data_IF_259806326647
#
_entry.id   IF_259806326647
#
_cell.length_a   1.000
_cell.length_b   1.000
_cell.length_c   1.000
_cell.angle_alpha   90.00
_cell.angle_beta   90.00
_cell.angle_gamma   90.00
#
_symmetry.space_group_name_H-M   'P 1'
#
loop_
_entity.id
_entity.type
_entity.pdbx_description
1 polymer ?
#
# COMPACT_ATOMS: atom_id res chain seq x y z
N UNK A 1 20.45 -9.48 50.18
CA UNK A 1 21.45 -9.29 51.01
C UNK A 1 21.58 -7.96 49.51
N UNK A 2 21.72 -6.95 49.91
CA UNK A 2 21.83 -5.49 50.12
C UNK A 2 21.66 -4.56 48.92
N UNK A 3 21.04 -3.40 49.11
CA UNK A 3 20.92 -2.49 49.81
C UNK A 3 21.64 -1.14 49.23
N UNK A 4 20.60 -0.20 49.03
CA UNK A 4 20.73 0.91 49.09
C UNK A 4 21.59 2.17 48.43
N UNK A 5 20.67 3.26 47.97
CA UNK A 5 21.04 4.23 48.42
C UNK A 5 20.11 5.00 47.63
N UNK A 6 19.72 5.94 47.75
CA UNK A 6 18.85 7.10 47.49
C UNK A 6 19.64 8.79 47.88
N UNK A 7 19.60 9.58 46.54
CA UNK A 7 19.83 10.53 46.65
C UNK A 7 19.13 12.02 46.00
N UNK A 8 18.15 13.13 47.10
CA UNK A 8 17.62 13.96 46.44
C UNK A 8 18.38 15.07 46.47
N UNK A 9 18.29 15.58 45.60
CA UNK A 9 18.73 17.60 45.44
C UNK A 9 17.50 18.19 45.30
N UNK A 10 17.26 19.17 45.99
CA UNK A 10 16.00 20.45 45.73
C UNK A 10 17.09 21.19 45.90
N UNK A 11 16.12 22.65 45.32
CA UNK A 11 16.46 23.98 45.63
C UNK A 11 17.21 24.79 44.66
N UNK A 12 16.69 26.20 43.58
CA UNK A 12 15.64 26.87 44.49
C UNK A 12 15.57 27.79 43.02
N UNK A 13 14.66 28.72 43.14
CA UNK A 13 13.85 29.56 42.99
C UNK A 13 14.71 31.06 42.90
N UNK A 14 14.84 31.53 41.77
CA UNK A 14 14.89 33.81 41.85
C UNK A 14 14.12 33.91 40.85
N UNK A 15 12.99 34.72 41.26
CA UNK A 15 12.52 35.36 41.03
C UNK A 15 12.85 36.89 41.21
N UNK A 16 12.93 37.85 40.18
CA UNK A 16 13.19 38.98 39.99
C UNK A 16 12.13 40.12 39.20
N UNK A 17 11.44 40.77 40.58
CA UNK A 17 10.00 41.91 39.45
C UNK A 17 10.84 43.14 39.85
N UNK A 18 11.06 44.00 38.78
CA UNK A 18 10.67 45.85 38.96
C UNK A 18 9.70 46.61 38.06
N UNK A 19 9.24 46.63 38.96
CA UNK A 19 7.89 47.59 38.47
C UNK A 19 8.36 49.05 38.42
N UNK A 20 7.16 49.99 37.36
CA UNK A 20 6.61 51.14 37.55
C UNK A 20 7.49 52.56 37.18
N UNK A 21 7.53 53.66 36.49
CA UNK A 21 6.17 54.34 36.90
C UNK A 21 6.17 55.33 35.61
N UNK A 22 5.06 55.87 35.15
CA UNK A 22 4.08 56.94 35.24
C UNK A 22 4.61 58.18 34.93
N UNK A 23 4.31 59.10 33.92
CA UNK A 23 2.89 59.96 33.92
C UNK A 23 3.14 61.22 33.26
N UNK A 24 2.05 61.72 32.34
CA UNK A 24 1.61 62.34 33.19
C UNK A 24 0.72 63.72 31.56
N UNK A 25 -0.18 64.16 31.25
CA UNK A 25 -0.98 64.71 30.76
C UNK A 25 -0.07 66.41 30.41
N UNK A 26 -0.54 67.07 29.45
CA UNK A 26 -1.96 67.68 28.97
C UNK A 26 -1.54 68.02 27.90
N UNK A 27 -2.91 68.76 27.06
CA UNK A 27 -3.68 70.12 26.78
C UNK A 27 -3.30 71.01 26.26
N UNK A 28 -3.07 71.68 25.53
CA UNK A 28 -4.55 72.74 25.00
C UNK A 28 -4.39 73.21 23.53
N UNK A 29 -5.19 73.37 22.83
CA UNK A 29 -5.80 74.20 21.89
C UNK A 29 -5.80 75.73 22.46
N UNK A 30 -6.44 76.82 21.52
CA UNK A 30 -6.49 76.92 20.14
C UNK A 30 -6.31 78.46 19.74
N UNK A 31 -6.21 78.46 18.70
CA UNK A 31 -6.41 79.66 17.59
C UNK A 31 -6.47 80.50 16.41
N UNK A 32 -6.56 80.30 15.10
CA UNK A 32 -7.27 81.08 14.13
C UNK A 32 -6.41 81.77 13.41
N UNK A 33 -6.63 82.15 12.11
CA UNK A 33 -6.52 83.45 11.19
C UNK A 33 -5.97 83.12 9.90
N UNK A 34 -6.60 82.73 8.81
CA UNK A 34 -6.08 82.67 7.30
C UNK A 34 -5.87 84.47 7.25
N UNK A 35 -5.73 84.81 5.97
CA UNK A 35 -5.67 84.20 4.58
C UNK A 35 -4.60 84.50 3.36
N UNK A 36 -4.56 83.85 2.27
CA UNK A 36 -4.36 84.03 0.88
C UNK A 36 -3.02 84.29 -0.01
N UNK A 37 -2.38 83.46 -0.82
CA UNK A 37 -1.89 83.91 -2.37
C UNK A 37 -1.95 82.53 -2.69
N UNK A 38 -2.78 82.86 -4.06
CA UNK A 38 -2.53 81.59 -5.05
C UNK A 38 -1.07 81.58 -5.68
N UNK A 39 -0.67 80.45 -5.97
CA UNK A 39 -0.26 80.10 -7.55
C UNK A 39 0.97 79.10 -7.15
N UNK A 40 1.57 78.31 -8.39
CA UNK A 40 0.73 77.70 -9.41
C UNK A 40 1.26 76.19 -9.28
N UNK A 41 0.06 75.36 -9.72
CA UNK A 41 0.32 74.12 -10.28
C UNK A 41 1.75 73.45 -10.88
N UNK A 42 2.45 72.80 -9.69
CA UNK A 42 2.89 72.15 -10.03
C UNK A 42 2.54 70.54 -10.02
N UNK A 43 2.78 69.63 -11.94
CA UNK A 43 2.21 68.30 -11.53
C UNK A 43 2.66 67.18 -10.46
N UNK A 44 1.71 66.71 -10.35
CA UNK A 44 2.13 65.29 -9.07
C UNK A 44 2.93 64.53 -10.02
N UNK A 45 4.10 63.98 -9.40
CA UNK A 45 4.39 62.48 -10.57
C UNK A 45 3.42 61.71 -10.44
N UNK A 46 3.30 60.99 -11.22
CA UNK A 46 2.83 59.61 -12.24
C UNK A 46 3.62 58.38 -10.71
N UNK A 47 2.66 58.33 -9.69
CA UNK A 47 2.96 56.88 -9.39
C UNK A 47 3.34 55.30 -9.85
N UNK A 48 4.01 55.14 -10.52
CA UNK A 48 3.80 54.40 -11.41
C UNK A 48 3.13 52.95 -10.19
N UNK A 49 2.47 51.97 -10.96
CA UNK A 49 1.92 50.82 -10.00
C UNK A 49 3.27 50.02 -9.77
N UNK A 50 3.17 49.98 -8.42
CA UNK A 50 4.12 49.35 -7.71
C UNK A 50 3.92 47.73 -7.99
N UNK A 51 4.25 46.97 -9.11
CA UNK A 51 3.53 45.48 -9.02
C UNK A 51 4.35 45.10 -7.40
N UNK A 52 3.24 45.11 -6.59
CA UNK A 52 3.41 44.49 -5.10
C UNK A 52 4.17 42.81 -5.16
N UNK A 53 5.57 42.90 -5.06
CA UNK A 53 5.67 41.91 -5.26
C UNK A 53 5.33 40.58 -4.11
N UNK A 54 5.04 39.47 -5.17
CA UNK A 54 4.44 38.11 -4.41
C UNK A 54 5.22 38.11 -3.32
N UNK A 55 5.53 38.02 -2.08
CA UNK A 55 5.84 37.31 -1.17
C UNK A 55 5.99 35.88 -2.15
N UNK A 56 7.55 35.64 -1.83
CA UNK A 56 8.15 34.21 -2.17
C UNK A 56 7.77 33.49 -0.85
N UNK A 57 7.11 32.32 -1.66
CA UNK A 57 6.78 31.30 -0.74
C UNK A 57 7.90 30.82 0.40
N UNK A 58 7.81 30.47 1.54
CA UNK A 58 8.42 30.02 2.49
C UNK A 58 8.76 28.69 1.72
N UNK A 59 10.68 27.99 1.46
CA UNK A 59 11.05 26.91 0.95
C UNK A 59 10.14 25.73 1.89
N UNK A 60 9.58 24.30 1.37
CA UNK A 60 9.04 23.61 2.12
C UNK A 60 9.70 22.50 1.21
N UNK A 61 9.77 21.20 2.48
CA UNK A 61 10.79 19.93 1.84
C UNK A 61 9.55 18.54 2.39
N UNK A 62 9.63 17.75 1.77
CA UNK A 62 9.07 16.58 2.36
C UNK A 62 9.98 15.60 1.92
N UNK A 63 9.52 14.54 2.26
CA UNK A 63 9.77 12.88 2.31
C UNK A 63 8.69 11.64 1.67
N UNK A 64 8.82 11.61 0.65
CA UNK A 64 8.05 10.33 -0.01
C UNK A 64 8.58 8.96 -0.16
N UNK A 65 8.24 7.99 0.56
CA UNK A 65 9.10 6.82 0.45
C UNK A 65 8.07 5.95 -0.16
N UNK A 66 8.09 5.42 -1.28
CA UNK A 66 7.36 4.00 -2.12
C UNK A 66 8.20 2.73 -2.25
N UNK A 67 7.42 1.75 -2.58
CA UNK A 67 8.26 0.35 -3.04
C UNK A 67 7.88 0.43 -4.53
N UNK A 68 7.19 1.06 -5.29
CA UNK A 68 7.28 1.54 -7.00
C UNK A 68 8.78 1.44 -7.63
N UNK A 69 9.62 0.25 -7.69
CA UNK A 69 10.70 -0.25 -8.19
C UNK A 69 10.56 -0.26 -9.48
N UNK A 70 9.52 -0.88 -10.22
CA UNK A 70 9.22 -1.24 -11.49
C UNK A 70 9.76 -0.26 -12.27
N UNK A 71 10.56 -0.04 -13.44
CA UNK A 71 11.08 1.23 -14.27
C UNK A 71 10.04 2.18 -14.48
N UNK A 72 9.01 1.98 -14.86
CA UNK A 72 7.92 2.36 -15.44
C UNK A 72 7.25 2.92 -14.41
N UNK A 73 6.73 2.35 -13.58
CA UNK A 73 6.29 3.20 -12.75
C UNK A 73 7.20 3.87 -11.55
N UNK A 74 8.40 3.48 -11.47
CA UNK A 74 9.40 4.32 -10.68
C UNK A 74 9.79 5.66 -11.49
N UNK A 75 9.64 5.36 -12.86
CA UNK A 75 9.50 6.53 -13.91
C UNK A 75 8.92 7.82 -13.48
N UNK A 76 7.36 7.11 -13.80
CA UNK A 76 6.44 7.85 -13.75
C UNK A 76 6.08 8.21 -12.14
N UNK A 77 6.43 7.95 -11.48
CA UNK A 77 6.59 8.73 -10.15
C UNK A 77 7.26 9.91 -9.54
N UNK A 78 8.72 9.90 -10.09
CA UNK A 78 9.40 10.55 -10.51
C UNK A 78 9.02 11.54 -11.19
N UNK A 79 8.57 11.56 -12.52
CA UNK A 79 7.57 12.83 -13.26
C UNK A 79 6.17 13.32 -12.89
N UNK A 80 5.66 12.92 -12.06
CA UNK A 80 4.52 12.98 -11.24
C UNK A 80 5.01 13.98 -10.11
N UNK A 81 6.04 13.77 -9.38
CA UNK A 81 6.79 14.60 -8.54
C UNK A 81 7.61 15.77 -9.32
N UNK A 82 8.04 15.67 -10.13
CA UNK A 82 8.84 16.54 -10.72
C UNK A 82 7.68 17.72 -11.51
N UNK A 83 7.15 17.20 -12.17
CA UNK A 83 5.44 17.87 -12.73
C UNK A 83 5.26 18.90 -11.20
N UNK A 84 4.94 18.43 -10.39
CA UNK A 84 4.51 19.33 -9.05
C UNK A 84 5.26 20.42 -8.80
N UNK A 85 6.37 19.91 -8.61
CA UNK A 85 8.10 20.78 -8.22
C UNK A 85 7.98 21.76 -8.99
N UNK A 86 7.98 21.22 -10.32
CA UNK A 86 7.64 22.87 -11.24
C UNK A 86 6.88 23.60 -11.09
N UNK A 87 5.44 23.12 -10.97
CA UNK A 87 4.22 24.01 -10.73
C UNK A 87 4.43 24.47 -9.22
N UNK A 88 5.24 24.27 -8.40
CA UNK A 88 5.34 25.14 -6.78
C UNK A 88 6.96 25.34 -6.72
N UNK A 89 7.95 25.71 -7.20
CA UNK A 89 8.76 26.13 -6.77
C UNK A 89 9.73 26.29 -5.47
N UNK A 90 8.74 26.48 -4.76
CA UNK A 90 9.26 26.32 -3.41
C UNK A 90 8.94 25.16 -2.56
N UNK A 91 8.47 23.58 -2.91
CA UNK A 91 8.37 22.97 -2.61
C UNK A 91 9.56 21.86 -3.23
N UNK A 92 10.01 21.01 -2.42
CA UNK A 92 10.95 19.72 -3.03
C UNK A 92 10.15 19.09 -2.24
N UNK A 93 10.75 17.58 -2.77
CA UNK A 93 10.29 16.37 -2.93
C UNK A 93 11.21 15.40 -2.74
N UNK A 94 11.19 14.79 -1.24
CA UNK A 94 12.70 13.74 -1.34
C UNK A 94 12.04 12.24 -2.13
N UNK A 95 12.40 11.71 -2.86
CA UNK A 95 11.28 10.43 -3.26
C UNK A 95 12.73 9.26 -2.31
N UNK A 96 12.09 8.54 -1.87
CA UNK A 96 12.78 7.07 -1.49
C UNK A 96 12.50 5.84 -1.88
N UNK A 97 12.86 5.30 -2.67
CA UNK A 97 12.17 4.18 -3.46
C UNK A 97 13.21 2.57 -3.05
N UNK A 98 12.58 1.97 -2.45
CA UNK A 98 12.95 0.38 -1.70
C UNK A 98 12.51 -1.06 -2.74
N UNK A 99 12.92 -1.93 -2.17
CA UNK A 99 12.02 -2.98 -2.00
C UNK A 99 11.01 -2.71 -1.18
N UNK A 100 10.29 -4.18 -1.17
CA UNK A 100 9.31 -4.15 -0.02
C UNK A 100 9.71 -4.48 1.07
N UNK A 101 10.52 -5.89 1.32
CA UNK A 101 11.16 -6.01 2.56
C UNK A 101 11.69 -5.16 3.28
N UNK A 102 12.58 -4.38 2.09
CA UNK A 102 13.56 -3.41 3.10
C UNK A 102 13.12 -2.12 3.42
N UNK A 103 11.74 -1.86 2.63
CA UNK A 103 11.09 -0.84 2.85
C UNK A 103 10.24 -0.89 4.28
N UNK A 104 9.43 -1.98 4.07
CA UNK A 104 9.50 -2.64 5.78
C UNK A 104 10.01 -2.54 6.67
N UNK A 105 11.21 -3.15 7.08
CA UNK A 105 12.21 -2.71 8.07
C UNK A 105 12.97 -1.30 8.27
N UNK A 106 12.77 -0.74 6.91
CA UNK A 106 13.18 1.05 7.29
C UNK A 106 11.94 1.32 7.88
N UNK A 107 10.76 0.72 7.36
CA UNK A 107 9.75 2.02 7.93
C UNK A 107 9.64 1.82 9.40
N UNK A 108 9.56 0.32 9.68
CA UNK A 108 9.49 0.01 11.10
C UNK A 108 10.46 0.66 11.90
N UNK A 109 11.70 0.97 11.75
CA UNK A 109 13.23 1.47 12.45
C UNK A 109 12.62 3.12 12.50
N UNK A 110 12.15 3.82 11.45
CA UNK A 110 12.06 5.04 11.50
C UNK A 110 11.03 5.47 12.60
N UNK A 111 9.55 4.78 12.20
CA UNK A 111 8.25 4.83 13.18
C UNK A 111 8.86 4.40 14.39
N UNK A 112 9.85 3.21 15.10
CA UNK A 112 10.39 2.95 16.31
C UNK A 112 11.14 4.19 16.94
N UNK A 113 11.89 5.39 16.20
CA UNK A 113 12.99 6.16 16.55
C UNK A 113 11.71 7.51 16.13
N UNK A 114 10.29 7.57 16.11
CA UNK A 114 9.39 8.89 15.90
C UNK A 114 9.98 9.30 14.47
N UNK A 115 10.67 8.74 13.81
CA UNK A 115 10.75 9.75 12.66
C UNK A 115 10.23 9.01 11.44
N UNK A 116 9.01 9.72 11.38
CA UNK A 116 8.37 9.28 10.58
C UNK A 116 7.98 10.18 9.01
N UNK A 117 7.94 9.34 7.95
CA UNK A 117 8.66 10.26 6.55
C UNK A 117 6.90 10.69 6.64
N UNK A 118 7.13 11.70 5.78
CA UNK A 118 5.64 12.78 5.40
C UNK A 118 4.55 12.11 4.89
N UNK A 119 5.21 11.14 3.63
CA UNK A 119 4.38 10.62 2.71
C UNK A 119 5.40 8.95 2.53
N UNK A 120 4.50 8.21 2.87
CA UNK A 120 4.89 6.34 2.64
C UNK A 120 3.94 5.60 2.21
N UNK A 121 4.81 4.45 1.44
CA UNK A 121 3.49 3.10 1.23
C UNK A 121 2.97 2.99 2.21
N UNK A 122 1.76 2.63 2.45
CA UNK A 122 0.84 1.57 3.03
C UNK A 122 0.04 1.05 2.41
N UNK A 123 -0.76 -0.37 2.86
CA UNK A 123 -1.47 -0.90 2.38
C UNK A 123 -2.85 -1.14 2.99
N UNK A 124 -3.08 0.20 4.10
CA UNK A 124 -4.06 0.26 4.93
C UNK A 124 -4.48 -0.73 6.18
N UNK A 125 -5.42 -1.17 6.54
CA UNK A 125 -6.30 -2.22 7.57
C UNK A 125 -5.43 -1.58 8.74
N UNK A 126 -5.51 -2.74 9.49
CA UNK A 126 -5.10 -2.94 10.83
C UNK A 126 -3.51 -2.59 11.59
N UNK A 127 -2.47 -2.86 10.71
CA UNK A 127 -1.52 -2.08 10.52
C UNK A 127 -1.22 -0.99 10.31
N UNK A 128 -2.25 0.17 10.00
CA UNK A 128 -2.17 1.28 9.55
C UNK A 128 -3.13 1.95 11.04
N UNK A 129 -3.84 1.16 11.57
CA UNK A 129 -4.89 1.79 12.40
C UNK A 129 -3.52 1.76 13.93
N UNK A 130 -2.59 0.08 13.82
CA UNK A 130 -2.06 0.78 15.08
C UNK A 130 -1.12 1.68 14.93
N UNK A 131 -0.67 2.33 13.88
CA UNK A 131 0.55 3.55 13.75
C UNK A 131 -0.39 4.72 13.94
N UNK A 132 -2.05 4.60 14.02
CA UNK A 132 -2.79 5.98 14.15
C UNK A 132 -2.80 6.48 15.41
N UNK A 133 -2.76 4.78 15.87
CA UNK A 133 -3.41 4.66 17.64
C UNK A 133 -2.02 5.54 18.30
N UNK A 134 -1.17 5.18 17.79
CA UNK A 134 0.56 5.51 18.59
C UNK A 134 0.82 6.74 18.20
N UNK A 135 -0.39 7.56 17.40
CA UNK A 135 0.36 9.16 17.17
C UNK A 135 1.49 9.34 16.08
N UNK A 136 1.11 8.67 15.29
CA UNK A 136 2.28 8.49 14.03
C UNK A 136 1.93 9.39 12.89
N UNK A 137 0.49 9.21 12.40
CA UNK A 137 0.12 9.21 11.52
C UNK A 137 -1.08 10.48 11.23
N UNK A 138 -0.85 11.63 10.81
CA UNK A 138 -1.90 12.77 10.38
C UNK A 138 -3.55 12.06 10.24
N UNK A 139 -4.24 12.71 10.79
CA UNK A 139 -5.75 13.05 10.20
C UNK A 139 -5.75 14.13 9.33
N UNK A 140 -6.20 13.40 8.53
CA UNK A 140 -6.53 14.15 6.95
C UNK A 140 -7.83 14.50 6.57
N UNK A 141 -8.57 13.73 7.56
CA UNK A 141 -10.18 13.83 7.06
C UNK A 141 -10.81 15.39 6.55
N UNK A 142 -10.24 16.68 7.41
CA UNK A 142 -10.99 17.41 6.56
C UNK A 142 -10.11 18.31 5.64
N UNK A 143 -8.87 17.86 5.66
CA UNK A 143 -8.07 18.28 4.04
C UNK A 143 -8.61 17.32 2.86
N UNK A 144 -9.17 16.35 2.82
CA UNK A 144 -9.32 15.36 1.73
C UNK A 144 -10.98 15.42 1.69
N UNK A 145 -11.80 16.33 2.00
CA UNK A 145 -13.11 15.76 2.28
C UNK A 145 -13.83 16.38 0.89
N UNK A 146 -12.54 17.49 -0.19
CA UNK A 146 -13.63 18.34 -0.75
C UNK A 146 -13.45 17.83 -2.12
N UNK A 147 -12.27 16.45 -1.86
CA UNK A 147 -12.30 15.61 -2.99
C UNK A 147 -11.68 14.15 -2.77
N UNK A 148 -12.43 13.23 -1.84
CA UNK A 148 -12.32 12.35 -1.06
C UNK A 148 -13.78 11.16 -2.46
N UNK A 149 -14.27 12.16 -2.82
CA UNK A 149 -15.35 11.38 -3.69
C UNK A 149 -15.03 11.39 -5.35
N UNK A 150 -14.15 11.68 -5.40
CA UNK A 150 -13.27 11.30 -6.56
C UNK A 150 -12.69 9.50 -6.84
N UNK A 151 -12.33 9.41 -5.22
CA UNK A 151 -11.97 8.06 -5.22
C UNK A 151 -13.01 6.99 -4.68
N UNK A 152 -13.13 6.38 -5.29
CA UNK A 152 -13.43 4.54 -5.02
C UNK A 152 -13.99 4.59 -3.66
N UNK A 153 -14.98 4.49 -2.78
CA UNK A 153 -15.34 4.90 -1.20
C UNK A 153 -14.99 3.72 -0.84
N UNK A 154 -14.82 2.47 -1.13
CA UNK A 154 -14.50 0.80 -0.75
C UNK A 154 -13.11 1.02 -0.71
N UNK A 155 -12.25 1.69 -1.70
CA UNK A 155 -10.84 1.66 -1.27
C UNK A 155 -10.32 2.48 -0.01
N UNK A 156 -11.07 3.80 -0.09
CA UNK A 156 -10.88 5.02 1.03
C UNK A 156 -11.33 4.32 2.12
N UNK A 157 -12.07 3.28 2.32
CA UNK A 157 -13.21 2.48 3.59
C UNK A 157 -11.16 2.09 4.06
N UNK A 158 -10.83 1.39 3.29
CA UNK A 158 -9.49 0.87 3.64
C UNK A 158 -8.39 1.66 4.68
N UNK A 159 -8.26 2.77 4.38
CA UNK A 159 -7.66 3.66 4.80
C UNK A 159 -8.33 4.83 6.14
N UNK A 160 -9.42 4.23 6.94
CA UNK A 160 -9.83 4.80 7.56
C UNK A 160 -9.86 4.33 9.05
N UNK A 161 -9.74 4.57 10.16
CA UNK A 161 -9.61 4.13 10.94
C UNK A 161 -10.53 5.08 12.20
N UNK A 162 -11.31 4.55 13.20
CA UNK A 162 -12.01 5.50 14.18
C UNK A 162 -12.61 6.63 13.42
N UNK A 163 -13.34 6.28 12.17
CA UNK A 163 -13.90 7.76 11.58
C UNK A 163 -12.98 8.26 10.73
N UNK A 164 -11.58 8.67 10.59
CA UNK A 164 -11.01 9.51 10.42
C UNK A 164 -10.01 8.77 9.54
N UNK A 165 -9.24 9.77 8.46
CA UNK A 165 -8.64 9.39 6.96
C UNK A 165 -6.89 9.59 7.17
N UNK A 166 -6.38 8.38 7.21
CA UNK A 166 -4.53 8.53 7.38
C UNK A 166 -4.10 8.06 6.28
N UNK A 167 -4.46 7.99 5.56
CA UNK A 167 -3.89 7.73 4.24
C UNK A 167 -5.15 7.63 2.92
N UNK A 168 -4.15 7.60 1.62
CA UNK A 168 -5.20 7.18 0.05
C UNK A 168 -4.37 6.15 -0.17
N UNK A 169 -5.80 5.67 -0.99
CA UNK A 169 -5.43 4.54 -2.06
C UNK A 169 -5.10 4.97 -3.17
N UNK A 170 -4.01 4.78 -3.99
CA UNK A 170 -3.91 4.90 -5.58
C UNK A 170 -4.55 3.63 -6.51
N UNK A 171 -3.92 2.55 -5.73
CA UNK A 171 -4.35 1.31 -6.43
C UNK A 171 -5.18 0.33 -6.17
N UNK A 172 -5.55 -0.63 -6.53
CA UNK A 172 -6.59 -1.39 -5.76
C UNK A 172 -6.81 -2.44 -7.05
N UNK A 173 -6.63 -3.81 -6.58
CA UNK A 173 -6.71 -5.13 -7.74
C UNK A 173 -7.19 -6.41 -6.61
N UNK A 174 -7.08 -7.31 -7.62
CA UNK A 174 -7.69 -8.73 -6.80
C UNK A 174 -6.58 -9.64 -7.43
N UNK A 175 -6.01 -10.27 -5.91
CA UNK A 175 -5.12 -11.37 -6.08
C UNK A 175 -5.07 -12.46 -7.47
N UNK A 176 -5.00 -12.99 -8.34
CA UNK A 176 -5.09 -14.35 -9.09
C UNK A 176 -3.68 -14.80 -9.85
N UNK A 177 -4.16 -15.77 -10.37
CA UNK A 177 -2.83 -16.38 -11.06
C UNK A 177 -2.53 -15.68 -12.33
N UNK A 178 -1.15 -15.46 -12.50
CA UNK A 178 -0.45 -14.96 -13.67
C UNK A 178 -0.04 -16.22 -14.38
N UNK A 179 -0.23 -17.19 -15.23
CA UNK A 179 0.02 -17.72 -16.06
C UNK A 179 0.78 -17.74 -18.03
N UNK A 180 1.73 -18.34 -17.99
CA UNK A 180 2.29 -18.26 -19.42
C UNK A 180 1.46 -19.54 -20.36
N UNK A 181 0.78 -18.88 -21.00
CA UNK A 181 -0.09 -19.09 -22.15
C UNK A 181 0.67 -20.36 -23.41
N UNK A 182 1.92 -20.54 -23.35
CA UNK A 182 2.79 -21.23 -24.32
C UNK A 182 3.51 -22.23 -23.56
N UNK A 183 3.54 -21.90 -21.99
CA UNK A 183 3.65 -23.28 -20.98
C UNK A 183 2.85 -24.19 -21.09
N UNK A 184 1.23 -23.34 -20.74
CA UNK A 184 0.18 -24.34 -20.78
C UNK A 184 0.24 -25.49 -22.29
N UNK A 185 0.01 -24.16 -23.11
CA UNK A 185 -0.07 -24.79 -24.84
C UNK A 185 0.59 -26.21 -24.68
N UNK A 186 1.90 -26.34 -24.19
CA UNK A 186 3.09 -27.19 -24.50
C UNK A 186 2.86 -28.59 -23.19
N UNK A 187 2.15 -28.32 -22.25
CA UNK A 187 1.64 -29.03 -21.50
C UNK A 187 0.23 -29.60 -21.90
N UNK A 188 -0.28 -28.96 -22.86
CA UNK A 188 -1.90 -29.71 -23.36
C UNK A 188 -2.89 -29.04 -22.35
N UNK A 189 -2.94 -28.61 -21.82
CA UNK A 189 -3.72 -27.26 -20.61
C UNK A 189 -4.57 -26.52 -22.04
N UNK A 190 -5.81 -26.76 -22.41
CA UNK A 190 -6.07 -26.11 -23.54
C UNK A 190 -7.39 -24.33 -22.87
N UNK A 191 -7.85 -24.65 -21.46
CA UNK A 191 -8.20 -23.46 -20.91
C UNK A 191 -7.13 -23.70 -18.99
N UNK A 192 -7.34 -22.00 -18.83
CA UNK A 192 -7.16 -22.14 -17.42
C UNK A 192 -8.09 -23.15 -16.27
N UNK A 193 -7.81 -23.66 -15.54
CA UNK A 193 -8.41 -24.37 -14.33
C UNK A 193 -9.48 -23.12 -13.64
N UNK A 194 -10.76 -24.10 -13.46
CA UNK A 194 -11.73 -22.71 -12.68
C UNK A 194 -12.25 -23.92 -11.70
N UNK A 195 -11.56 -25.03 -11.25
CA UNK A 195 -11.94 -25.48 -9.84
C UNK A 195 -10.78 -25.92 -9.55
N UNK A 196 -10.32 -26.03 -8.12
CA UNK A 196 -9.15 -26.82 -7.51
C UNK A 196 -8.52 -28.29 -7.87
N UNK A 197 -9.50 -29.01 -8.71
CA UNK A 197 -9.22 -30.18 -9.21
C UNK A 197 -8.79 -30.14 -10.48
N UNK A 198 -9.57 -28.93 -10.66
CA UNK A 198 -8.71 -28.64 -12.51
C UNK A 198 -7.21 -28.52 -12.29
N UNK A 199 -7.21 -27.50 -11.38
CA UNK A 199 -5.88 -26.62 -11.31
C UNK A 199 -4.90 -27.73 -10.70
N UNK A 200 -5.13 -28.33 -9.39
CA UNK A 200 -4.10 -29.58 -9.11
C UNK A 200 -3.42 -30.61 -10.66
N UNK A 201 -4.80 -30.76 -11.67
CA UNK A 201 -4.67 -31.71 -12.70
C UNK A 201 -3.85 -31.37 -13.92
N UNK A 202 -3.91 -29.73 -13.59
CA UNK A 202 -3.01 -29.03 -14.84
C UNK A 202 -1.48 -28.84 -14.11
N UNK A 203 -1.17 -28.29 -12.69
CA UNK A 203 -0.02 -28.81 -12.28
C UNK A 203 0.62 -30.00 -12.25
N UNK A 204 -0.05 -31.26 -12.38
CA UNK A 204 0.19 -32.64 -12.55
C UNK A 204 0.75 -32.63 -14.25
N UNK A 205 0.25 -31.65 -15.27
CA UNK A 205 0.76 -32.40 -16.70
C UNK A 205 1.60 -30.79 -16.73
N UNK A 206 1.89 -30.15 -16.36
CA UNK A 206 3.04 -29.28 -16.55
C UNK A 206 4.42 -29.80 -15.93
N UNK A 207 4.49 -30.47 -14.63
CA UNK A 207 5.11 -31.36 -14.11
C UNK A 207 5.67 -32.68 -15.15
N UNK A 208 4.58 -33.69 -15.72
CA UNK A 208 4.48 -34.45 -16.85
C UNK A 208 5.48 -34.03 -18.22
N UNK A 209 5.10 -32.68 -18.71
CA UNK A 209 6.05 -31.85 -19.67
C UNK A 209 7.53 -31.92 -19.13
N UNK A 210 7.57 -31.63 -17.79
CA UNK A 210 9.19 -31.06 -17.29
C UNK A 210 9.18 -29.59 -17.23
N UNK A 211 7.88 -29.08 -16.84
CA UNK A 211 7.94 -27.62 -16.94
C UNK A 211 7.61 -27.04 -15.39
N UNK A 212 8.25 -26.40 -14.95
CA UNK A 212 8.08 -25.87 -13.52
C UNK A 212 6.32 -25.37 -12.85
N UNK A 213 5.76 -25.58 -12.34
CA UNK A 213 3.97 -25.24 -12.39
C UNK A 213 4.26 -23.82 -11.41
N UNK A 214 5.01 -23.56 -10.47
CA UNK A 214 4.36 -22.64 -9.60
C UNK A 214 5.76 -21.63 -9.33
N UNK A 215 5.73 -20.82 -9.41
CA UNK A 215 6.85 -19.98 -8.61
C UNK A 215 6.21 -19.66 -7.26
N UNK A 216 7.10 -19.60 -6.53
CA UNK A 216 6.94 -18.56 -4.76
C UNK A 216 8.09 -18.46 -4.24
N UNK A 217 7.89 -17.40 -3.60
CA UNK A 217 9.16 -16.42 -2.57
C UNK A 217 8.57 -17.10 -1.13
N UNK A 218 9.33 -18.15 -1.16
CA UNK A 218 9.35 -18.30 0.23
C UNK A 218 9.84 -17.75 1.49
N UNK A 219 11.47 -16.89 0.82
CA UNK A 219 11.85 -16.24 1.96
C UNK A 219 11.10 -15.02 2.17
N UNK A 220 10.22 -14.11 1.41
CA UNK A 220 9.26 -13.37 1.87
C UNK A 220 8.39 -13.64 2.34
N UNK A 221 7.89 -14.88 2.06
CA UNK A 221 6.85 -15.59 3.11
C UNK A 221 5.51 -15.43 2.70
N UNK A 222 5.19 -13.74 2.36
CA UNK A 222 3.54 -13.81 2.13
C UNK A 222 3.13 -14.31 0.93
N UNK A 223 4.28 -14.46 0.04
CA UNK A 223 2.93 -15.10 -1.50
C UNK A 223 2.39 -16.20 -1.10
N UNK A 224 2.70 -17.20 -0.10
CA UNK A 224 2.30 -18.34 0.35
C UNK A 224 1.12 -17.93 1.41
N UNK A 225 1.10 -16.75 2.31
CA UNK A 225 -0.22 -16.98 2.84
C UNK A 225 -0.88 -16.17 1.82
N UNK A 226 -1.03 -15.56 0.71
CA UNK A 226 -2.21 -15.39 -0.24
C UNK A 226 -2.63 -16.64 -0.71
N UNK A 227 -1.98 -17.24 -0.88
CA UNK A 227 -2.32 -18.77 -1.21
C UNK A 227 -3.24 -19.47 -0.44
N UNK A 228 -3.04 -19.59 0.43
CA UNK A 228 -3.69 -20.50 1.80
C UNK A 228 -4.68 -19.70 2.27
N UNK A 229 -4.66 -18.01 2.27
CA UNK A 229 -5.65 -17.43 2.25
C UNK A 229 -6.93 -17.67 1.34
N UNK A 230 -6.81 -17.86 0.12
CA UNK A 230 -7.70 -17.96 -0.64
C UNK A 230 -8.23 -19.56 -0.89
N UNK A 231 -7.27 -20.63 -0.15
CA UNK A 231 -7.85 -21.53 -0.05
C UNK A 231 -9.07 -22.03 1.66
N UNK A 232 -8.46 -20.77 2.37
CA UNK A 232 -9.40 -20.96 3.49
C UNK A 232 -10.93 -20.09 3.23
N UNK A 233 -11.04 -19.06 1.76
CA UNK A 233 -11.97 -18.39 1.57
C UNK A 233 -12.84 -19.68 0.96
N UNK A 234 -12.31 -20.31 0.29
CA UNK A 234 -13.09 -21.16 -0.36
C UNK A 234 -13.48 -22.54 0.00
N UNK A 235 -13.14 -22.59 1.07
CA UNK A 235 -13.45 -23.52 2.14
C UNK A 235 -14.33 -23.22 2.68
N UNK A 236 -14.03 -21.87 3.23
CA UNK A 236 -15.15 -21.56 4.69
C UNK A 236 -16.02 -20.58 4.03
N UNK A 237 -15.90 -19.77 2.96
CA UNK A 237 -17.01 -18.52 2.62
C UNK A 237 -15.86 -17.75 3.23
N UNK A 238 -16.75 -16.38 2.63
CA UNK A 238 -16.69 -14.74 3.44
C UNK A 238 -16.86 -14.62 4.30
N UNK A 239 -18.27 -14.74 5.13
CA UNK A 239 -18.65 -14.63 6.43
C UNK A 239 -17.46 -15.41 7.11
N UNK A 240 -17.41 -16.55 6.95
CA UNK A 240 -16.46 -17.63 8.09
C UNK A 240 -14.72 -17.06 8.21
N UNK A 241 -14.66 -16.36 7.27
CA UNK A 241 -12.97 -15.94 7.23
C UNK A 241 -13.38 -14.47 7.80
N UNK A 242 -14.28 -13.56 7.45
CA UNK A 242 -14.15 -12.45 8.14
C UNK A 242 -14.67 -12.46 10.02
N UNK A 243 -15.23 -14.08 10.33
CA UNK A 243 -15.24 -13.96 11.82
C UNK A 243 -14.16 -14.96 12.35
N UNK A 244 -13.17 -15.18 11.42
CA UNK A 244 -11.74 -15.36 12.19
C UNK A 244 -11.50 -14.59 12.30
N UNK A 245 -10.75 -13.71 11.22
CA UNK A 245 -10.21 -12.44 11.27
C UNK A 245 -10.72 -11.73 12.64
N UNK A 246 -11.77 -11.28 12.75
CA UNK A 246 -12.44 -10.97 14.14
C UNK A 246 -12.67 -11.43 15.44
N UNK A 247 -12.45 -12.42 15.32
CA UNK A 247 -12.68 -13.41 16.88
C UNK A 247 -11.22 -14.19 16.91
N UNK A 248 -10.36 -13.83 15.93
CA UNK A 248 -8.96 -14.32 15.73
C UNK A 248 -9.06 -15.83 16.68
N UNK A 249 -10.17 -16.77 16.44
CA UNK A 249 -10.10 -18.23 16.84
C UNK A 249 -9.84 -18.81 14.90
N UNK A 250 -8.70 -19.22 14.71
CA UNK A 250 -8.65 -20.16 13.52
C UNK A 250 -8.49 -21.40 13.21
N UNK A 251 -8.85 -22.36 14.79
CA UNK A 251 -9.07 -23.87 14.67
C UNK A 251 -10.40 -24.29 14.15
N UNK A 252 -10.24 -23.97 13.18
CA UNK A 252 -11.82 -23.90 12.80
C UNK A 252 -11.51 -24.92 11.00
N UNK A 253 -12.71 -25.71 10.85
CA UNK A 253 -12.95 -26.59 9.87
C UNK A 253 -12.01 -25.87 8.49
N UNK A 254 -12.11 -25.17 7.81
CA UNK A 254 -12.31 -24.09 7.08
C UNK A 254 -10.19 -23.95 6.76
N UNK A 255 -10.09 -23.06 7.75
CA UNK A 255 -8.25 -23.45 8.08
C UNK A 255 -7.82 -24.68 7.57
N UNK A 256 -8.10 -25.63 8.34
CA UNK A 256 -7.85 -27.00 8.63
C UNK A 256 -8.25 -27.99 7.36
N UNK A 257 -8.97 -27.50 6.71
CA UNK A 257 -8.75 -27.82 5.13
C UNK A 257 -8.17 -27.11 3.99
N UNK A 258 -8.02 -26.02 4.10
CA UNK A 258 -6.74 -25.35 3.29
C UNK A 258 -5.25 -25.31 3.92
N UNK A 259 -5.33 -26.20 4.71
CA UNK A 259 -3.77 -26.47 5.05
C UNK A 259 -3.61 -27.82 4.07
N UNK A 260 -4.64 -28.87 4.73
CA UNK A 260 -4.67 -30.15 3.40
C UNK A 260 -4.56 -29.93 1.98
N UNK A 261 -5.15 -28.56 1.34
CA UNK A 261 -5.36 -28.36 0.28
C UNK A 261 -3.92 -28.14 -0.17
N UNK A 262 -3.06 -26.96 0.50
CA UNK A 262 -1.56 -27.09 0.20
C UNK A 262 -0.78 -28.39 0.87
N UNK A 263 -0.98 -29.29 1.49
CA UNK A 263 -0.29 -30.87 1.31
C UNK A 263 -0.59 -31.26 -0.06
N UNK A 264 -2.04 -31.36 -0.62
CA UNK A 264 -1.83 -32.20 -1.26
C UNK A 264 -1.48 -30.90 -2.85
N UNK A 265 -1.17 -30.07 -3.00
CA UNK A 265 -0.34 -29.22 -4.02
C UNK A 265 0.96 -29.61 -3.84
N UNK A 266 1.38 -29.36 -2.40
CA UNK A 266 3.21 -30.26 -2.16
C UNK A 266 3.46 -31.22 -3.03
N UNK A 267 2.32 -32.45 -2.65
CA UNK A 267 2.80 -33.57 -3.16
C UNK A 267 3.25 -33.80 -4.69
N UNK A 268 2.83 -33.05 -5.55
CA UNK A 268 2.85 -32.65 -6.94
C UNK A 268 4.71 -32.04 -6.61
N UNK A 269 4.95 -31.65 -5.48
CA UNK A 269 6.28 -31.19 -6.03
C UNK A 269 6.35 -29.79 -7.24
N UNK A 270 5.40 -28.93 -7.10
CA UNK A 270 5.09 -27.52 -7.66
C UNK A 270 5.68 -26.83 -8.01
N UNK A 271 7.17 -26.30 -7.14
CA UNK A 271 8.01 -25.13 -7.01
C UNK A 271 8.78 -25.20 -7.37
N UNK A 272 9.51 -24.26 -8.19
CA UNK A 272 10.75 -23.95 -8.58
C UNK A 272 11.77 -24.57 -7.88
N UNK A 273 13.04 -24.78 -7.49
CA UNK A 273 13.97 -25.36 -7.33
C UNK A 273 14.43 -23.87 -6.72
N UNK A 274 14.50 -24.51 -5.24
CA UNK A 274 15.49 -23.12 -4.55
C UNK A 274 14.19 -22.37 -3.85
N UNK A 275 12.89 -22.57 -3.91
CA UNK A 275 11.83 -21.56 -3.32
C UNK A 275 11.63 -21.47 -2.11
N UNK A 276 11.96 -22.04 -0.98
CA UNK A 276 12.56 -21.54 0.50
C UNK A 276 13.52 -20.27 0.72
N UNK A 277 14.66 -20.26 -0.52
CA UNK A 277 15.00 -18.96 -0.15
C UNK A 277 14.90 -17.75 -1.29
N UNK A 278 13.82 -17.97 -2.16
CA UNK A 278 13.64 -17.43 -3.54
C UNK A 278 12.64 -15.81 -2.39
N UNK A 279 13.28 -14.70 -3.47
CA UNK A 279 12.88 -13.31 -2.91
C UNK A 279 11.31 -13.12 -4.26
N UNK A 280 11.07 -12.14 -4.09
CA UNK A 280 9.78 -11.93 -5.08
C UNK A 280 9.84 -11.43 -6.11
N UNK A 281 11.45 -10.80 -6.19
CA UNK A 281 11.79 -10.79 -7.71
C UNK A 281 12.46 -11.78 -8.38
N UNK A 282 12.85 -12.90 -7.79
CA UNK A 282 13.19 -13.89 -7.99
C UNK A 282 11.94 -15.17 -8.18
N UNK A 283 11.21 -14.92 -7.62
CA UNK A 283 9.49 -15.59 -8.39
C UNK A 283 9.42 -14.82 -9.73
N UNK A 284 9.04 -13.72 -9.51
CA UNK A 284 8.52 -12.71 -10.80
C UNK A 284 9.52 -13.05 -11.61
N UNK A 285 11.33 -12.97 -11.75
CA UNK A 285 11.95 -13.59 -13.02
C UNK A 285 11.69 -14.88 -13.13
N UNK A 286 11.54 -16.18 -12.33
CA UNK A 286 11.27 -17.01 -12.76
C UNK A 286 9.78 -17.19 -13.82
N UNK A 287 9.15 -16.61 -13.68
CA UNK A 287 7.82 -16.28 -14.46
C UNK A 287 7.81 -15.46 -15.64
N UNK A 288 8.64 -14.49 -15.19
CA UNK A 288 8.95 -13.13 -16.46
C UNK A 288 9.91 -14.20 -17.53
N UNK A 289 11.41 -14.74 -17.25
CA UNK A 289 11.84 -15.55 -18.15
C UNK A 289 10.99 -17.07 -18.84
N UNK A 290 9.78 -17.31 -18.29
CA UNK A 290 9.41 -18.01 -18.99
C UNK A 290 9.82 -19.98 -18.44
N UNK A 291 10.69 -20.05 -16.95
CA UNK A 291 10.96 -20.48 -16.13
C UNK A 291 10.37 -21.35 -15.24
N UNK A 292 8.92 -20.77 -14.60
CA UNK A 292 7.85 -21.04 -14.42
C UNK A 292 6.84 -21.14 -15.04
N UNK A 293 5.60 -22.00 -15.30
CA UNK A 293 4.18 -21.60 -15.84
C UNK A 293 3.44 -20.61 -14.97
N UNK A 294 3.43 -19.99 -13.81
CA UNK A 294 1.69 -19.51 -13.08
C UNK A 294 4.03 -18.84 -11.83
N UNK A 295 2.68 -17.57 -11.25
CA UNK A 295 2.64 -17.30 -9.86
C UNK A 295 1.32 -16.71 -9.75
N UNK A 296 0.85 -16.76 -8.32
CA UNK A 296 -0.46 -16.18 -7.70
C UNK A 296 0.16 -14.65 -6.83
N UNK A 297 -0.37 -13.87 -7.68
CA UNK A 297 -0.19 -12.46 -7.01
C UNK A 297 -1.02 -11.47 -8.02
N UNK A 298 -0.97 -10.13 -7.58
CA UNK A 298 -1.70 -8.95 -7.71
C UNK A 298 -1.31 -8.69 -8.92
N UNK A 299 -1.68 -7.46 -9.14
CA UNK A 299 -2.36 -6.41 -10.97
C UNK A 299 -0.83 -5.87 -10.91
N UNK A 300 0.53 -5.97 -9.77
CA UNK A 300 1.63 -5.15 -10.28
C UNK A 300 2.58 -6.29 -11.21
N UNK A 301 2.17 -7.65 -10.41
CA UNK A 301 3.35 -8.52 -11.02
C UNK A 301 3.60 -8.86 -12.93
N UNK A 302 2.93 -8.28 -13.99
CA UNK A 302 3.53 -8.12 -14.62
C UNK A 302 4.46 -6.94 -15.24
N UNK A 303 4.55 -5.86 -14.78
CA UNK A 303 5.49 -4.62 -14.36
C UNK A 303 6.53 -5.22 -13.68
N UNK A 304 6.76 -5.94 -12.58
CA UNK A 304 7.33 -6.52 -11.92
C UNK A 304 8.28 -7.71 -12.53
N UNK A 305 7.78 -8.66 -13.30
CA UNK A 305 7.70 -10.13 -14.16
C UNK A 305 8.81 -9.62 -15.64
N UNK A 306 8.25 -8.62 -16.08
CA UNK A 306 9.06 -7.61 -17.27
C UNK A 306 10.57 -6.85 -16.30
N UNK A 307 10.66 -5.97 -15.34
CA UNK A 307 11.49 -6.04 -14.55
C UNK A 307 12.84 -6.64 -14.58
N UNK A 308 12.02 -7.91 -13.81
CA UNK A 308 12.91 -8.94 -13.49
C UNK A 308 13.09 -9.76 -14.30
N UNK A 309 12.57 -9.43 -15.38
CA UNK A 309 13.18 -11.33 -16.75
C UNK A 309 14.73 -10.53 -17.37
N UNK A 310 15.22 -11.45 -18.16
CA UNK A 310 16.73 -11.18 -18.60
C UNK A 310 16.69 -9.87 -19.68
N UNK A 311 15.27 -10.31 -20.58
CA UNK A 311 15.59 -9.41 -21.68
C UNK A 311 14.47 -8.17 -21.59
N UNK A 312 13.97 -8.04 -19.93
CA UNK A 312 13.66 -6.96 -19.67
C UNK A 312 11.70 -6.45 -20.51
N UNK A 313 11.45 -7.16 -21.04
CA UNK A 313 9.85 -7.53 -21.64
C UNK A 313 9.46 -8.70 -20.90
N UNK A 314 9.29 -9.65 -19.96
CA UNK A 314 8.09 -10.00 -19.28
C UNK A 314 7.84 -11.26 -20.63
N UNK A 315 6.88 -11.89 -20.55
CA UNK A 315 6.24 -12.52 -20.95
C UNK A 315 5.13 -12.21 -22.27
N UNK A 316 5.06 -10.60 -22.59
CA UNK A 316 4.45 -9.67 -23.13
C UNK A 316 2.92 -11.06 -23.39
N UNK A 317 2.45 -10.64 -24.58
CA UNK A 317 1.52 -11.35 -25.25
C UNK A 317 1.19 -12.99 -24.50
N UNK A 318 2.23 -13.44 -24.69
CA UNK A 318 2.07 -14.64 -23.80
C UNK A 318 1.49 -14.83 -22.53
N UNK A 319 1.49 -13.94 -21.64
CA UNK A 319 1.10 -13.75 -20.40
C UNK A 319 -0.46 -14.15 -20.39
N UNK A 320 -1.18 -14.45 -19.26
CA UNK A 320 -2.52 -14.79 -19.15
C UNK A 320 -2.91 -14.63 -17.45
N UNK A 321 -4.13 -14.42 -17.58
CA UNK A 321 -4.55 -14.15 -15.76
C UNK A 321 -6.14 -14.69 -15.84
N UNK A 322 -6.07 -15.22 -14.45
CA UNK A 322 -7.28 -16.43 -13.94
C UNK A 322 -7.49 -16.32 -12.72
N UNK A 323 -8.67 -15.83 -12.02
CA UNK A 323 -8.95 -15.81 -10.77
C UNK A 323 -8.97 -17.19 -10.26
N UNK A 324 -8.41 -17.15 -8.86
CA UNK A 324 -8.61 -18.47 -8.20
C UNK A 324 -9.48 -19.17 -8.07
N UNK A 325 -9.15 -20.62 -8.58
CA UNK A 325 -9.90 -21.52 -8.45
C UNK A 325 -11.84 -21.31 -7.69
N UNK A 326 -12.35 -22.40 -7.92
CA UNK A 326 -13.59 -22.85 -6.97
C UNK A 326 -12.79 -24.22 -6.26
N UNK A 327 -13.28 -24.30 -5.13
CA UNK A 327 -13.12 -25.68 -4.54
C UNK A 327 -14.98 -26.48 -4.56
N UNK A 328 -14.77 -27.40 -5.03
CA UNK A 328 -15.89 -28.31 -4.67
C UNK A 328 -16.44 -29.15 -3.62
N UNK A 329 -17.25 -28.44 -3.64
CA UNK A 329 -18.24 -28.41 -2.61
C UNK A 329 -17.61 -27.47 -1.02
N UNK A 330 -16.75 -26.50 -1.84
CA UNK A 330 -16.55 -25.61 -0.03
C UNK A 330 -17.65 -24.46 -0.42
N UNK A 331 -17.87 -23.68 1.11
CA UNK A 331 -18.60 -22.53 0.96
C UNK A 331 -18.50 -21.61 0.28
N UNK A 332 -17.23 -21.25 -0.15
CA UNK A 332 -16.92 -19.82 -0.71
C UNK A 332 -16.97 -19.25 -2.37
N UNK A 333 -17.77 -18.49 -2.49
CA UNK A 333 -17.73 -18.21 -3.66
C UNK A 333 -17.03 -18.19 -4.98
N UNK A 334 -17.09 -18.48 -6.24
CA UNK A 334 -15.72 -18.20 -7.19
C UNK A 334 -15.36 -16.71 -7.37
N UNK A 335 -16.36 -15.84 -7.16
CA UNK A 335 -16.04 -14.85 -7.11
C UNK A 335 -15.45 -13.76 -6.32
N UNK A 336 -15.77 -14.36 -4.83
CA UNK A 336 -14.90 -14.00 -3.66
C UNK A 336 -13.45 -13.75 -3.34
N UNK A 337 -12.71 -12.78 -3.16
CA UNK A 337 -11.59 -12.43 -4.09
C UNK A 337 -10.43 -12.21 -2.22
N UNK A 338 -9.37 -12.31 -2.77
CA UNK A 338 -8.38 -11.76 -2.06
C UNK A 338 -7.34 -10.52 -2.11
N UNK A 339 -7.23 -9.13 -1.74
CA UNK A 339 -6.61 -8.24 -2.78
C UNK A 339 -6.54 -7.20 -2.04
N UNK A 340 -6.46 -6.06 -2.62
CA UNK A 340 -6.15 -4.86 -2.06
C UNK A 340 -5.60 -4.13 -2.72
N UNK A 341 -4.40 -2.91 -2.41
CA UNK A 341 -3.50 -2.28 -3.08
C UNK A 341 -3.41 -1.52 -2.17
N UNK A 342 -2.14 -0.63 -3.86
CA UNK A 342 -1.23 0.25 -2.56
C UNK A 342 -2.12 1.75 -2.42
N UNK A 343 -1.51 2.50 -1.33
CA UNK A 343 -1.63 3.56 -0.93
C UNK A 343 -0.73 4.21 -0.35
N UNK A 344 -0.24 5.83 0.27
CA UNK A 344 -0.31 6.23 0.90
C UNK A 344 -0.39 7.09 2.05
N UNK A 345 -0.01 6.52 2.89
CA UNK A 345 -0.02 6.90 4.43
C UNK A 345 0.54 8.44 4.70
N UNK A 346 0.03 9.54 5.59
CA UNK A 346 0.52 10.69 5.88
C UNK A 346 0.70 10.76 7.29
N UNK A 347 2.06 11.03 7.00
CA UNK A 347 3.33 11.14 8.39
C UNK A 347 2.40 11.63 9.73
N UNK A 348 2.64 12.53 10.19
CA UNK A 348 2.19 12.80 11.66
C UNK A 348 2.70 14.48 11.76
N UNK A 349 3.89 14.85 11.18
CA UNK A 349 4.34 15.89 10.91
C UNK A 349 4.50 16.63 9.76
N UNK A 350 3.66 15.68 8.77
CA UNK A 350 3.78 15.65 7.13
C UNK A 350 3.37 17.60 6.74
N UNK A 351 3.54 18.43 6.31
CA UNK A 351 3.36 19.82 5.81
C UNK A 351 1.57 19.59 4.87
N UNK A 352 0.97 20.87 4.95
CA UNK A 352 0.08 21.37 4.27
C UNK A 352 0.34 20.34 2.23
N UNK A 353 1.28 21.23 1.98
CA UNK A 353 2.29 20.60 0.35
C UNK A 353 2.10 19.32 -0.15
N UNK A 354 2.29 18.47 1.61
CA UNK A 354 2.31 16.98 0.99
C UNK A 354 0.65 16.34 0.58
N UNK A 355 0.32 17.14 1.12
CA UNK A 355 -1.45 16.53 1.34
C UNK A 355 -2.02 17.30 -0.45
N UNK A 356 -1.44 18.35 -0.60
CA UNK A 356 -1.96 18.69 -1.88
C UNK A 356 -1.29 18.66 -3.11
N UNK A 357 0.31 17.98 -2.63
CA UNK A 357 0.83 16.69 -3.61
C UNK A 357 0.04 15.13 -3.82
N UNK A 358 -0.53 15.18 -2.60
CA UNK A 358 -1.44 13.54 -2.39
C UNK A 358 -2.44 13.91 -3.80
N UNK A 359 -3.47 15.21 -3.47
CA UNK A 359 -4.48 15.59 -4.13
C UNK A 359 -4.51 15.37 -5.86
N UNK A 360 -2.71 16.25 -6.46
CA UNK A 360 -2.37 16.09 -7.30
C UNK A 360 -2.18 14.71 -8.16
N UNK A 361 -0.87 13.94 -6.90
CA UNK A 361 -0.71 12.56 -7.77
C UNK A 361 -2.20 11.85 -7.98
N UNK A 362 -3.31 12.16 -7.13
CA UNK A 362 -5.00 11.89 -7.44
C UNK A 362 -5.67 11.97 -8.40
N UNK A 363 -4.91 13.34 -9.49
CA UNK A 363 -5.73 13.66 -10.56
C UNK A 363 -5.78 12.64 -11.66
N UNK A 364 -7.12 13.03 -12.30
CA UNK A 364 -7.60 12.59 -13.28
C UNK A 364 -6.58 12.16 -14.43
N UNK A 365 -5.59 12.88 -14.59
CA UNK A 365 -4.59 13.24 -15.37
C UNK A 365 -3.23 12.20 -14.99
N UNK A 366 -2.67 11.99 -14.14
CA UNK A 366 -2.10 11.44 -13.58
C UNK A 366 -2.00 9.81 -13.20
N UNK A 367 -3.55 9.44 -12.70
CA UNK A 367 -4.29 8.48 -12.35
C UNK A 367 -4.47 7.66 -14.39
N UNK A 368 -4.51 7.93 -15.42
CA UNK A 368 -4.93 7.72 -16.26
C UNK A 368 -3.42 7.36 -17.07
N UNK A 369 -2.70 8.21 -16.40
CA UNK A 369 -1.18 7.67 -17.15
C UNK A 369 -0.70 6.45 -16.25
N UNK A 370 -0.97 6.13 -15.26
CA UNK A 370 -0.41 5.14 -14.52
C UNK A 370 -1.37 3.97 -14.88
N UNK A 371 -2.76 3.97 -15.24
CA UNK A 371 -3.35 2.61 -15.84
C UNK A 371 -3.03 3.00 -16.83
N UNK A 372 -2.39 3.44 -17.94
CA UNK A 372 -2.16 3.06 -19.79
C UNK A 372 -1.21 2.51 -19.41
N UNK A 373 -0.10 2.79 -18.55
CA UNK A 373 1.56 2.50 -19.02
C UNK A 373 1.11 1.19 -18.15
N UNK A 374 0.30 0.72 -17.13
CA UNK A 374 0.11 -0.67 -16.44
C UNK A 374 0.84 -0.98 -14.83
N UNK A 375 1.03 0.70 -14.11
CA UNK A 375 1.53 0.76 -13.10
C UNK A 375 1.06 0.31 -12.22
N UNK A 376 -0.53 0.23 -12.48
CA UNK A 376 -1.47 -0.07 -11.36
C UNK A 376 -2.71 -0.03 -11.87
N UNK A 377 -3.97 -0.11 -11.39
CA UNK A 377 -5.27 0.13 -11.02
C UNK A 377 -6.26 0.94 -10.48
N UNK A 378 -5.98 1.91 -11.07
CA UNK A 378 -6.47 3.21 -10.23
C UNK A 378 -7.46 3.00 -9.09
N UNK A 379 -7.75 3.92 -8.33
CA UNK A 379 -9.07 3.93 -7.34
C UNK A 379 -10.04 5.25 -7.64
N UNK A 380 -9.38 5.88 -8.50
CA UNK A 380 -9.33 7.20 -9.25
C UNK A 380 -10.96 7.12 -10.16
N UNK A 381 -12.30 7.73 -10.02
CA UNK A 381 -13.47 7.24 -9.95
C UNK A 381 -13.50 7.82 -11.75
N UNK A 382 -14.09 6.95 -12.57
CA UNK A 382 -13.35 7.47 -14.14
C UNK A 382 -12.64 7.24 -15.11
N UNK A 383 -11.38 6.60 -14.49
CA UNK A 383 -10.37 6.43 -15.27
C UNK A 383 -10.05 4.92 -15.70
N UNK A 384 -10.88 4.28 -15.60
CA UNK A 384 -11.23 2.43 -15.68
C UNK A 384 -11.23 2.66 -17.56
N UNK A 385 -11.52 3.43 -17.99
CA UNK A 385 -11.63 3.20 -19.51
C UNK A 385 -9.82 3.19 -20.45
N UNK A 386 -8.91 3.63 -19.35
CA UNK A 386 -7.54 3.84 -19.60
C UNK A 386 -6.74 2.47 -19.54
N UNK A 387 -7.55 1.76 -18.91
CA UNK A 387 -7.01 -0.09 -18.24
C UNK A 387 -7.37 -0.45 -19.80
N UNK A 388 -6.42 -0.59 -21.05
CA UNK A 388 -6.32 -1.37 -22.35
C UNK A 388 -5.53 -2.60 -22.19
N UNK A 389 -4.92 -3.56 -21.20
CA UNK A 389 -4.43 -4.37 -20.69
C UNK A 389 -5.76 -5.74 -20.44
N UNK A 390 -5.66 -6.33 -21.73
CA UNK A 390 -6.92 -7.74 -21.34
C UNK A 390 -7.22 -8.17 -20.32
N UNK A 391 -5.37 -8.75 -19.18
CA UNK A 391 -5.59 -9.35 -18.12
C UNK A 391 -5.99 -8.39 -16.84
N UNK A 392 -5.42 -6.74 -16.97
CA UNK A 392 -5.98 -6.08 -16.20
C UNK A 392 -7.38 -5.59 -15.99
N UNK A 393 -7.51 -5.50 -17.64
CA UNK A 393 -9.26 -5.55 -17.51
C UNK A 393 -9.88 -6.66 -16.68
N UNK A 394 -9.26 -8.29 -16.92
CA UNK A 394 -9.59 -9.34 -16.27
C UNK A 394 -9.84 -9.18 -14.53
N UNK A 395 -8.73 -8.49 -13.87
CA UNK A 395 -8.45 -8.51 -12.50
C UNK A 395 -9.57 -7.49 -12.10
N UNK A 396 -9.29 -6.08 -13.38
CA UNK A 396 -10.91 -5.28 -12.92
C UNK A 396 -12.00 -5.76 -12.77
N UNK A 397 -12.58 -6.40 -13.83
CA UNK A 397 -14.38 -7.59 -13.77
C UNK A 397 -13.94 -8.13 -12.40
N UNK A 398 -12.74 -9.14 -12.22
CA UNK A 398 -13.02 -9.99 -11.11
C UNK A 398 -13.39 -8.98 -10.02
N UNK A 399 -12.44 -8.37 -9.71
CA UNK A 399 -13.09 -7.51 -8.51
C UNK A 399 -14.21 -7.01 -8.34
N UNK A 400 -14.76 -6.40 -9.53
CA UNK A 400 -16.04 -6.02 -9.75
C UNK A 400 -17.17 -6.93 -9.44
N UNK A 401 -16.65 -8.09 -9.76
CA UNK A 401 -17.74 -9.31 -9.54
C UNK A 401 -17.76 -9.73 -8.06
N UNK A 402 -16.96 -9.36 -7.36
CA UNK A 402 -16.74 -9.58 -6.18
C UNK A 402 -17.54 -9.34 -4.63
N UNK A 403 -18.02 -10.50 -4.49
CA UNK A 403 -18.96 -10.17 -3.08
C UNK A 403 -18.34 -10.31 -1.78
N UNK A 404 -17.11 -10.37 -1.59
CA UNK A 404 -16.69 -10.63 -0.45
C UNK A 404 -14.90 -10.00 -1.00
N UNK A 405 -14.05 -9.25 -0.40
CA UNK A 405 -12.74 -8.64 -0.46
C UNK A 405 -12.07 -9.12 0.63
N UNK A 406 -11.01 -9.91 0.73
CA UNK A 406 -10.60 -10.18 2.18
C UNK A 406 -9.08 -9.22 1.75
N UNK A 407 -8.75 -8.62 2.27
CA UNK A 407 -7.61 -7.62 2.67
C UNK A 407 -6.18 -8.62 2.78
N UNK A 408 -5.21 -8.30 2.48
CA UNK A 408 -4.18 -9.36 3.08
C UNK A 408 -3.74 -9.39 4.17
N UNK A 409 -4.25 -10.88 4.68
CA UNK A 409 -4.35 -11.03 6.07
C UNK A 409 -3.10 -10.33 6.80
N UNK A 410 -1.73 -10.03 6.66
CA UNK A 410 -0.58 -9.43 7.07
C UNK A 410 -0.94 -7.71 7.59
N UNK A 411 -1.74 -7.53 6.53
CA UNK A 411 -1.97 -6.11 6.80
C UNK A 411 -3.25 -6.00 7.43
N UNK A 412 -4.31 -7.05 7.07
CA UNK A 412 -5.52 -6.60 7.95
C UNK A 412 -5.66 -7.26 9.26
N UNK A 413 -4.36 -7.82 9.63
CA UNK A 413 -4.42 -8.22 11.16
C UNK A 413 -2.88 -7.47 11.67
N UNK A 414 -3.10 -7.18 13.24
CA UNK A 414 -2.22 -5.79 13.39
C UNK A 414 -0.63 -6.82 13.98
N UNK A 415 -0.03 -5.63 14.77
CA UNK A 415 1.41 -6.72 15.13
C UNK A 415 2.34 -7.84 14.76
N UNK A 416 2.41 -8.32 16.08
CA UNK A 416 3.34 -9.95 15.28
C UNK A 416 2.08 -10.97 14.56
N UNK A 417 0.88 -11.03 14.55
CA UNK A 417 0.00 -11.93 14.66
C UNK A 417 0.20 -11.69 12.39
N UNK A 418 0.22 -10.46 12.01
CA UNK A 418 0.32 -10.48 10.13
C UNK A 418 1.54 -11.53 9.88
N UNK A 419 2.76 -10.59 10.63
CA UNK A 419 4.06 -12.13 10.17
C UNK A 419 3.39 -13.05 10.58
N UNK A 420 3.49 -13.56 12.03
CA UNK A 420 2.44 -14.73 11.91
C UNK A 420 1.41 -15.92 11.23
N UNK A 421 0.95 -15.12 10.49
CA UNK A 421 0.39 -15.34 9.30
C UNK A 421 1.22 -16.16 7.95
N UNK A 422 2.50 -15.33 7.96
CA UNK A 422 3.62 -15.41 6.69
C UNK A 422 4.03 -16.72 7.00
N UNK A 423 4.85 -16.47 8.31
CA UNK A 423 5.92 -17.75 8.94
C UNK A 423 4.89 -18.73 9.00
N UNK A 424 3.81 -19.11 9.56
CA UNK A 424 3.55 -20.18 9.93
C UNK A 424 2.54 -20.85 8.18
N UNK A 425 2.12 -20.49 7.72
CA UNK A 425 1.74 -20.31 6.46
C UNK A 425 3.44 -20.93 5.21
N UNK A 426 3.84 -20.87 5.73
CA UNK A 426 5.63 -20.64 4.41
C UNK A 426 5.83 -22.07 5.05
N UNK A 427 5.82 -22.12 6.60
CA UNK A 427 6.17 -23.30 7.21
C UNK A 427 5.57 -24.60 6.83
N UNK A 428 4.13 -24.07 6.26
CA UNK A 428 3.29 -25.86 5.80
C UNK A 428 3.79 -26.03 4.44
N UNK A 429 3.92 -24.73 3.57
CA UNK A 429 4.52 -24.85 2.38
C UNK A 429 6.03 -25.56 2.13
N UNK A 430 6.64 -25.11 2.99
CA UNK A 430 8.23 -25.91 3.22
C UNK A 430 8.02 -27.16 3.89
N UNK A 431 6.66 -27.62 4.04
CA UNK A 431 6.56 -29.13 4.40
C UNK A 431 7.64 -29.48 6.31
N UNK A 432 7.40 -28.22 6.79
CA UNK A 432 7.66 -27.84 8.23
C UNK A 432 6.73 -27.66 9.22
N UNK A 433 5.29 -27.73 9.22
CA UNK A 433 4.46 -27.69 9.74
C UNK A 433 3.17 -28.96 9.25
N UNK A 434 2.00 -29.00 9.82
CA UNK A 434 0.73 -29.38 9.64
C UNK A 434 -0.53 -28.48 9.55
N UNK A 435 -1.88 -28.59 9.02
CA UNK A 435 -2.92 -28.19 8.91
C UNK A 435 -3.06 -27.12 10.51
N UNK A 436 -3.38 -28.48 11.26
CA UNK A 436 -3.45 -28.46 12.57
C UNK A 436 -2.77 -27.32 13.52
N UNK A 437 -1.33 -27.05 13.39
CA UNK A 437 -0.19 -26.37 13.61
C UNK A 437 -0.84 -25.02 13.65
N UNK A 438 -0.36 -24.84 12.07
CA UNK A 438 -0.89 -23.69 11.59
C UNK A 438 -2.13 -22.68 12.05
N UNK A 439 -3.23 -23.15 11.94
CA UNK A 439 -4.44 -23.15 12.72
C UNK A 439 -4.47 -22.40 14.28
N UNK A 440 -3.11 -22.93 14.70
CA UNK A 440 -3.35 -23.08 16.40
C UNK A 440 -2.32 -21.92 16.38
N UNK A 441 -1.15 -21.80 15.73
CA UNK A 441 -0.27 -20.47 16.14
C UNK A 441 -1.07 -19.28 15.86
N UNK A 442 -1.80 -19.18 14.65
CA UNK A 442 -2.58 -17.80 14.36
C UNK A 442 -3.46 -17.81 15.48
N UNK A 443 -3.88 -18.80 16.02
CA UNK A 443 -5.28 -18.42 17.05
C UNK A 443 -4.17 -17.96 18.32
N UNK A 444 -3.02 -19.01 18.84
CA UNK A 444 -2.44 -18.60 19.67
C UNK A 444 -1.86 -16.83 19.91
N UNK A 445 -1.53 -16.30 18.68
CA UNK A 445 -0.74 -15.33 18.01
C UNK A 445 -2.26 -13.94 18.53
N UNK A 446 -3.02 -14.44 17.85
CA UNK A 446 -4.11 -13.73 17.76
C UNK A 446 -4.69 -13.34 19.29
N UNK A 447 -4.63 -13.89 20.46
CA UNK A 447 -5.17 -14.13 21.91
C UNK A 447 -4.18 -13.43 22.32
N UNK A 448 -3.11 -13.08 22.07
CA UNK A 448 -2.13 -11.64 22.41
C UNK A 448 -2.04 -10.50 22.16
N UNK A 449 -2.74 -10.17 21.37
CA UNK A 449 -3.52 -8.55 20.33
C UNK A 449 -3.50 -8.24 21.30
#
# INVERSE_FOLDING_TARGET
MSTRLRMFGLLASTTVLIAACSGGTASSAPSAAAPTAAAPTAAAPSVAPTEAASEALAPVEFDWWHITTAAVGKADFQAIADAYMAAHPNVKINLTVQENEAFKTKLATSMQAGDVPDLFQSWGGATMAQQADAGLLKDITADVASWASTINPGAMSIYQYNGKQYGIPWDMGMIGFWYNKALFEQAGITAPPTTWDEYLAAVGKLKAAGITPLAIAGKDEWPSMHLWTYLVLRNGGGDALAQMVQTGDWNTDACKKAGEDVLALNALNPYQDGFKGATYPNEAAAVGNGKAAMELMGQWAPSVQMDNSADKKGLGDKLGWFAFPAITGGAGAPTDGVGGGNGIAVGKDAPPEAIDFLKFFMSVENQNKLNTDGVGLSTTVGTESTITDPNLQAVLAGRGAAQFMQLYLDQATAGTLGQTFNDATMALFAGASTPEKVCQAITDAAATQ
#
